data_IF_250125528253
#
_entry.id   IF_250125528253
#
_cell.length_a   1.000
_cell.length_b   1.000
_cell.length_c   1.000
_cell.angle_alpha   90.00
_cell.angle_beta   90.00
_cell.angle_gamma   90.00
#
_symmetry.space_group_name_H-M   'P 1'
#
loop_
_entity.id
_entity.type
_entity.pdbx_description
1 polymer ?
#
# COMPACT_ATOMS: atom_id res chain seq x y z
N UNK A 1 -26.28 -17.60 10.40
CA UNK A 1 -25.24 -17.17 11.90
C UNK A 1 -23.87 -17.90 11.93
N UNK A 2 -24.30 -19.28 12.42
CA UNK A 2 -23.30 -20.41 12.55
C UNK A 2 -22.08 -20.47 11.26
N UNK A 3 -22.64 -19.88 10.29
CA UNK A 3 -21.61 -20.17 8.80
C UNK A 3 -20.60 -18.91 8.94
N UNK A 4 -21.20 -17.60 9.19
CA UNK A 4 -20.05 -16.82 9.23
C UNK A 4 -18.82 -16.66 10.65
N UNK A 5 -18.91 -17.86 11.71
CA UNK A 5 -18.14 -17.84 12.62
C UNK A 5 -16.76 -18.74 12.07
N UNK A 6 -17.52 -19.49 11.15
CA UNK A 6 -16.64 -20.94 10.60
C UNK A 6 -15.11 -20.19 10.15
N UNK A 7 -16.08 -19.27 8.94
CA UNK A 7 -15.30 -19.16 8.16
C UNK A 7 -14.24 -17.82 8.96
N UNK A 8 -14.53 -16.69 9.68
CA UNK A 8 -13.81 -15.74 10.59
C UNK A 8 -12.78 -16.69 11.29
N UNK A 9 -13.16 -17.77 12.11
CA UNK A 9 -11.88 -18.91 12.14
C UNK A 9 -11.23 -19.07 11.31
N UNK A 10 -11.56 -19.84 10.15
CA UNK A 10 -10.72 -20.23 9.22
C UNK A 10 -9.64 -19.11 8.74
N UNK A 11 -10.42 -17.60 8.64
CA UNK A 11 -9.79 -17.09 8.01
C UNK A 11 -8.47 -16.33 9.19
N UNK A 12 -8.63 -15.88 10.39
CA UNK A 12 -7.32 -16.04 11.24
C UNK A 12 -6.67 -17.23 11.42
N UNK A 13 -6.99 -18.82 11.05
CA UNK A 13 -5.63 -19.35 11.08
C UNK A 13 -4.94 -19.45 10.74
N UNK A 14 -5.56 -18.88 8.90
CA UNK A 14 -4.26 -19.22 7.60
C UNK A 14 -3.84 -17.68 8.12
N UNK A 15 -3.93 -16.81 8.56
CA UNK A 15 -3.58 -15.50 9.01
C UNK A 15 -2.41 -15.98 10.12
N UNK A 16 -2.34 -16.57 10.79
CA UNK A 16 -1.62 -17.09 11.52
C UNK A 16 -0.29 -17.63 10.72
N UNK A 17 -1.06 -19.15 10.18
CA UNK A 17 -0.08 -19.47 9.12
C UNK A 17 0.86 -18.77 8.54
N UNK A 18 -0.01 -17.74 7.81
CA UNK A 18 1.08 -16.57 6.78
C UNK A 18 1.70 -16.20 7.22
N UNK A 19 1.88 -15.31 8.82
CA UNK A 19 2.52 -14.60 9.98
C UNK A 19 3.67 -15.74 10.58
N UNK A 20 3.71 -17.21 10.63
CA UNK A 20 4.95 -18.13 10.98
C UNK A 20 5.39 -18.12 10.31
N UNK A 21 6.86 -18.82 10.28
CA UNK A 21 7.96 -19.59 9.68
C UNK A 21 8.02 -20.80 9.59
N UNK A 22 6.97 -21.29 10.06
CA UNK A 22 6.76 -22.85 9.98
C UNK A 22 6.28 -23.55 8.89
N UNK A 23 6.89 -24.75 8.28
CA UNK A 23 6.82 -25.20 7.84
C UNK A 23 5.11 -26.15 7.76
N UNK A 24 4.71 -26.53 6.80
CA UNK A 24 3.45 -26.82 6.45
C UNK A 24 3.58 -28.38 7.80
N UNK A 25 4.22 -29.24 8.12
CA UNK A 25 4.31 -30.47 9.02
C UNK A 25 4.47 -29.61 10.20
N UNK A 26 4.95 -28.99 10.69
CA UNK A 26 5.34 -28.12 11.93
C UNK A 26 3.73 -27.51 12.03
N UNK A 27 3.14 -26.76 11.24
CA UNK A 27 1.93 -26.18 11.50
C UNK A 27 0.62 -27.24 11.52
N UNK A 28 0.88 -28.55 10.90
CA UNK A 28 -0.50 -29.76 11.04
C UNK A 28 -0.11 -29.61 12.51
N UNK A 29 1.46 -29.79 13.06
CA UNK A 29 1.90 -30.49 14.32
C UNK A 29 0.78 -29.30 15.57
N UNK A 30 1.46 -28.36 14.98
CA UNK A 30 1.02 -26.91 16.30
C UNK A 30 -0.51 -27.12 16.09
N UNK A 31 -1.70 -27.40 14.96
CA UNK A 31 -2.55 -27.49 15.03
C UNK A 31 -3.36 -28.77 15.56
N UNK A 32 -2.33 -29.87 15.73
CA UNK A 32 -2.60 -31.65 16.15
C UNK A 32 -3.80 -31.72 15.29
N UNK A 33 -3.20 -31.38 14.04
CA UNK A 33 -4.64 -32.55 13.02
C UNK A 33 -3.69 -33.10 11.83
N UNK A 34 -3.73 -34.01 11.13
CA UNK A 34 -3.44 -34.59 10.00
C UNK A 34 -3.69 -33.84 9.05
N UNK A 35 -3.21 -33.72 7.62
CA UNK A 35 -3.69 -33.08 6.47
C UNK A 35 -4.90 -32.97 5.95
N UNK A 36 -5.12 -34.52 5.84
CA UNK A 36 -6.63 -34.62 6.03
C UNK A 36 -7.53 -33.74 6.71
N UNK A 37 -7.79 -34.32 8.41
CA UNK A 37 -8.00 -32.74 8.87
C UNK A 37 -8.10 -31.35 8.50
N UNK A 38 -7.00 -30.81 8.20
CA UNK A 38 -7.11 -29.41 8.12
C UNK A 38 -7.59 -29.61 7.21
N UNK A 39 -7.56 -29.74 5.65
CA UNK A 39 -8.58 -29.68 4.69
C UNK A 39 -9.99 -29.38 4.77
N UNK A 40 -10.37 -30.51 5.86
CA UNK A 40 -11.72 -30.55 6.36
C UNK A 40 -12.01 -29.13 6.76
N UNK A 41 -11.06 -28.95 8.07
CA UNK A 41 -11.53 -27.61 8.22
C UNK A 41 -11.41 -26.33 7.63
N UNK A 42 -10.40 -26.38 6.40
CA UNK A 42 -10.51 -25.50 5.52
C UNK A 42 -11.87 -25.08 4.65
N UNK A 43 -12.56 -26.72 4.63
CA UNK A 43 -14.02 -26.66 4.02
C UNK A 43 -15.06 -25.99 4.92
N UNK A 44 -14.80 -25.97 6.04
CA UNK A 44 -15.65 -25.84 7.11
C UNK A 44 -16.51 -26.79 7.48
N UNK A 45 -16.49 -28.00 7.25
CA UNK A 45 -16.62 -29.47 7.30
C UNK A 45 -16.05 -30.10 8.44
N UNK A 46 -15.51 -29.29 9.41
CA UNK A 46 -14.57 -29.64 10.80
C UNK A 46 -14.21 -28.40 11.64
N UNK A 47 -14.51 -28.77 12.94
CA UNK A 47 -13.75 -27.12 13.88
C UNK A 47 -12.04 -27.91 14.38
N UNK A 48 -11.29 -26.42 14.57
CA UNK A 48 -10.23 -27.26 15.35
C UNK A 48 -10.78 -28.11 16.56
N UNK A 49 -9.78 -28.74 16.99
CA UNK A 49 -9.23 -29.14 18.27
C UNK A 49 -9.02 -28.06 19.37
N UNK A 50 -10.11 -28.38 20.40
CA UNK A 50 -9.70 -27.04 21.51
C UNK A 50 -8.59 -27.00 21.96
N UNK A 51 -7.76 -28.04 21.85
CA UNK A 51 -5.80 -28.00 22.21
C UNK A 51 -5.16 -27.17 21.36
N UNK A 52 -5.32 -27.08 20.36
CA UNK A 52 -4.81 -26.27 18.78
C UNK A 52 -5.23 -24.89 19.18
N UNK A 53 -6.18 -24.51 19.93
CA UNK A 53 -6.41 -22.89 20.41
C UNK A 53 -5.38 -22.36 21.11
N UNK A 54 -5.12 -23.06 22.49
CA UNK A 54 -3.77 -23.16 23.54
C UNK A 54 -2.34 -23.17 22.95
N UNK A 55 -2.34 -24.65 22.10
CA UNK A 55 -1.05 -24.65 21.19
C UNK A 55 -0.94 -23.37 20.24
N UNK A 56 -1.71 -22.65 19.56
CA UNK A 56 -1.31 -21.43 19.34
C UNK A 56 -0.99 -20.34 19.71
N UNK A 57 -2.17 -20.01 20.60
CA UNK A 57 -1.66 -19.16 21.88
C UNK A 57 -0.28 -19.22 22.11
N UNK A 58 0.20 -20.44 22.96
CA UNK A 58 1.78 -20.66 23.10
C UNK A 58 2.22 -20.16 22.62
N UNK A 59 2.35 -20.34 21.35
CA UNK A 59 3.34 -20.25 20.03
C UNK A 59 3.56 -19.14 19.79
N UNK A 60 2.34 -18.18 19.38
CA UNK A 60 2.42 -16.74 19.22
C UNK A 60 2.12 -15.93 20.52
N UNK A 61 2.57 -16.61 21.51
CA UNK A 61 2.49 -15.50 22.81
C UNK A 61 1.63 -14.89 22.70
N UNK A 62 0.02 -15.10 22.77
CA UNK A 62 -1.49 -14.55 22.40
C UNK A 62 -2.21 -15.16 23.83
N UNK A 63 -3.50 -14.64 24.04
CA UNK A 63 -4.22 -14.64 25.16
C UNK A 63 -4.65 -15.72 24.65
N UNK A 64 -5.39 -16.56 24.63
CA UNK A 64 -5.72 -17.49 24.09
C UNK A 64 -7.23 -16.93 23.84
N UNK A 65 -8.01 -16.30 25.01
CA UNK A 65 -9.61 -15.90 24.73
C UNK A 65 -9.26 -15.28 23.21
N UNK A 66 -8.19 -14.14 23.15
CA UNK A 66 -8.61 -12.89 21.69
C UNK A 66 -7.88 -14.05 21.15
N UNK A 67 -7.46 -15.27 20.87
CA UNK A 67 -7.47 -15.48 19.70
C UNK A 67 -8.98 -16.50 18.93
N UNK A 68 -9.82 -17.20 20.44
CA UNK A 68 -10.72 -17.66 20.03
C UNK A 68 -12.13 -16.20 19.79
N UNK A 69 -12.01 -15.05 20.29
CA UNK A 69 -12.17 -13.77 19.84
C UNK A 69 -12.40 -13.14 18.59
N UNK A 70 -10.97 -13.34 18.31
CA UNK A 70 -10.68 -12.91 16.99
C UNK A 70 -10.31 -11.49 17.33
N UNK A 71 -9.77 -11.16 18.46
CA UNK A 71 -8.75 -9.87 18.57
C UNK A 71 -6.82 -9.80 18.65
N UNK A 72 -7.24 -10.72 17.75
CA UNK A 72 -5.41 -10.85 17.28
C UNK A 72 -4.83 -9.41 16.38
N UNK A 73 -4.28 -9.12 17.32
CA UNK A 73 -3.23 -7.51 16.55
C UNK A 73 -1.89 -8.13 15.50
N UNK A 74 -2.53 -8.50 14.57
CA UNK A 74 -1.72 -9.14 13.35
C UNK A 74 -0.38 -8.32 13.11
N UNK A 75 -0.87 -6.95 13.38
CA UNK A 75 0.44 -6.06 12.99
C UNK A 75 1.64 -6.17 13.79
N UNK A 76 1.57 -6.42 15.72
CA UNK A 76 2.24 -7.33 16.60
C UNK A 76 3.20 -8.06 16.32
N UNK A 77 2.20 -9.71 15.90
CA UNK A 77 2.59 -10.64 15.88
C UNK A 77 3.52 -10.16 14.24
N UNK A 78 3.45 -9.45 13.60
CA UNK A 78 4.51 -9.86 12.20
C UNK A 78 5.53 -9.37 12.38
N UNK A 79 5.63 -8.42 13.70
CA UNK A 79 7.19 -7.27 13.95
C UNK A 79 7.58 -8.82 14.60
N UNK A 80 7.30 -9.50 15.27
CA UNK A 80 7.74 -10.70 16.64
C UNK A 80 7.81 -11.36 15.52
N UNK A 81 7.61 -12.26 14.88
CA UNK A 81 7.80 -13.65 14.26
C UNK A 81 8.41 -13.76 12.72
N UNK A 82 8.15 -12.29 12.26
CA UNK A 82 8.39 -12.22 10.48
C UNK A 82 10.38 -11.90 10.68
N UNK A 83 10.95 -12.87 10.43
CA UNK A 83 12.64 -12.35 10.10
C UNK A 83 12.70 -12.39 8.76
N UNK A 84 11.92 -12.09 7.56
CA UNK A 84 12.70 -12.09 6.40
C UNK A 84 12.95 -10.95 6.44
N UNK A 85 14.30 -10.27 5.39
CA UNK A 85 14.24 -9.30 5.46
C UNK A 85 14.02 -8.84 3.79
N UNK A 86 14.24 -7.80 3.28
CA UNK A 86 13.89 -7.10 1.91
C UNK A 86 14.99 -7.95 1.07
N UNK A 87 14.71 -8.67 0.21
CA UNK A 87 15.95 -9.07 -0.94
C UNK A 87 16.35 -8.43 -1.68
N UNK A 88 17.77 -8.32 -2.01
CA UNK A 88 18.93 -7.34 -2.02
C UNK A 88 18.42 -6.62 -3.46
N UNK A 89 17.85 -7.50 -4.46
CA UNK A 89 17.05 -6.62 -5.34
C UNK A 89 16.16 -5.64 -5.11
N UNK A 90 15.74 -5.61 -4.33
CA UNK A 90 14.79 -4.38 -3.44
C UNK A 90 15.40 -3.13 -3.09
N UNK A 91 16.72 -3.73 -2.62
CA UNK A 91 17.96 -2.68 -2.22
C UNK A 91 18.50 -1.75 -3.04
N UNK A 92 18.85 -2.50 -3.99
CA UNK A 92 19.35 -1.91 -5.71
C UNK A 92 19.15 -0.66 -6.04
N UNK A 93 19.36 0.79 -6.42
CA UNK A 93 18.32 1.89 -6.94
C UNK A 93 17.79 2.51 -5.46
N UNK A 94 18.10 2.12 -3.81
CA UNK A 94 17.02 2.49 -2.99
C UNK A 94 16.99 3.75 -2.80
N UNK A 95 16.67 4.67 -3.72
CA UNK A 95 16.26 6.55 -3.56
C UNK A 95 14.99 6.34 -3.10
N UNK A 96 13.74 5.49 -2.81
CA UNK A 96 12.35 5.55 -2.68
C UNK A 96 12.64 5.14 -0.71
N UNK A 97 11.53 4.97 -0.13
CA UNK A 97 11.27 4.99 0.83
C UNK A 97 9.66 3.70 0.68
N UNK A 98 9.77 3.47 1.96
CA UNK A 98 8.67 1.72 1.68
C UNK A 98 7.53 2.62 1.85
N UNK A 99 7.16 3.48 2.53
CA UNK A 99 5.86 4.41 2.80
C UNK A 99 4.62 4.29 1.26
N UNK A 100 5.58 4.40 -0.13
CA UNK A 100 4.18 4.22 -1.22
C UNK A 100 3.85 2.43 -0.91
N UNK A 101 5.21 1.78 -1.36
CA UNK A 101 4.56 0.15 -1.03
C UNK A 101 3.61 -0.28 -0.38
N UNK A 102 4.13 0.34 1.10
CA UNK A 102 3.51 0.03 2.45
C UNK A 102 1.76 0.20 2.42
N UNK A 103 1.68 1.69 1.42
CA UNK A 103 0.36 2.62 1.61
C UNK A 103 -0.66 1.37 0.47
N UNK A 104 0.61 1.25 -0.35
CA UNK A 104 -0.62 0.34 -1.53
C UNK A 104 -0.94 -1.11 -1.31
N UNK A 105 -0.44 -1.68 -0.71
CA UNK A 105 -0.60 -2.91 0.07
C UNK A 105 -1.18 -2.86 1.25
N UNK A 106 -1.89 -2.28 2.11
CA UNK A 106 -2.86 -1.72 2.78
C UNK A 106 -4.31 -1.75 1.85
N UNK A 107 -4.45 -0.38 1.01
CA UNK A 107 -5.61 -0.41 -0.35
C UNK A 107 -5.77 -1.35 -0.31
N UNK A 108 -4.92 -2.46 -0.84
CA UNK A 108 -5.28 -4.11 -1.71
C UNK A 108 -5.58 -4.58 -0.25
N UNK A 109 -5.07 -4.82 1.08
CA UNK A 109 -5.64 -5.76 1.99
C UNK A 109 -7.36 -5.18 2.20
N UNK A 110 -7.26 -3.21 2.22
CA UNK A 110 -8.85 -2.74 2.76
C UNK A 110 -9.53 -3.54 1.65
N UNK A 111 -9.62 -3.56 0.11
CA UNK A 111 -10.34 -3.71 -0.69
C UNK A 111 -10.38 -5.08 -1.42
N UNK A 112 -9.17 -5.95 -1.16
CA UNK A 112 -9.41 -7.85 -1.81
C UNK A 112 -9.24 -8.35 -0.50
N UNK A 113 -9.12 -7.43 0.15
CA UNK A 113 -8.32 -8.85 1.61
C UNK A 113 -6.89 -9.32 1.89
N UNK A 114 -6.72 -9.62 3.16
CA UNK A 114 -5.38 -9.96 3.48
C UNK A 114 -4.35 -10.85 2.37
N UNK A 115 -5.06 -11.50 2.06
CA UNK A 115 -4.94 -13.17 1.58
C UNK A 115 -4.19 -12.63 -0.01
N UNK A 116 -4.74 -11.38 -0.94
CA UNK A 116 -3.83 -10.84 -2.06
C UNK A 116 -2.23 -10.00 -1.43
N UNK A 117 -2.43 -9.70 -0.47
CA UNK A 117 -1.58 -9.01 -0.06
C UNK A 117 -0.07 -10.27 0.28
N UNK A 118 -0.66 -11.24 0.88
CA UNK A 118 0.14 -12.02 1.40
C UNK A 118 0.65 -12.88 0.16
N UNK A 119 0.25 -13.13 -0.72
CA UNK A 119 0.60 -13.69 -1.71
C UNK A 119 1.42 -12.93 -2.57
N UNK A 120 1.24 -11.57 -3.21
CA UNK A 120 2.13 -10.86 -3.68
C UNK A 120 3.22 -10.40 -2.73
N UNK A 121 3.56 -10.54 -1.68
CA UNK A 121 4.84 -10.62 -0.56
C UNK A 121 5.77 -11.84 -0.62
N UNK A 122 4.75 -13.23 -0.96
CA UNK A 122 5.37 -14.45 -0.70
C UNK A 122 5.64 -14.61 -2.34
N UNK A 123 4.93 -13.43 -3.60
CA UNK A 123 5.64 -13.99 -4.63
C UNK A 123 6.86 -13.20 -5.01
N UNK A 124 7.70 -11.80 -4.24
CA UNK A 124 8.27 -11.13 -4.28
C UNK A 124 9.44 -11.61 -2.84
N UNK A 125 9.16 -12.70 -2.13
CA UNK A 125 10.08 -13.08 -1.62
C UNK A 125 10.49 -11.73 -0.25
N UNK A 126 9.35 -10.82 -0.22
CA UNK A 126 9.35 -9.93 0.76
C UNK A 126 8.54 -10.31 1.95
N UNK A 127 9.20 -10.33 3.19
CA UNK A 127 8.79 -10.61 4.55
C UNK A 127 8.07 -9.42 5.47
N UNK A 128 6.46 -9.39 5.35
CA UNK A 128 5.47 -8.13 5.98
C UNK A 128 6.43 -7.62 6.99
N UNK A 129 7.67 -7.80 7.88
CA UNK A 129 8.15 -7.36 8.98
C UNK A 129 9.00 -6.18 8.05
N UNK A 130 9.79 -6.60 6.72
CA UNK A 130 10.73 -5.71 5.79
C UNK A 130 9.56 -4.24 5.46
N UNK A 131 8.69 -4.29 5.77
CA UNK A 131 7.69 -3.10 5.72
C UNK A 131 6.93 -2.64 6.42
N UNK A 132 7.53 -2.50 8.02
CA UNK A 132 7.43 -1.80 9.03
C UNK A 132 7.92 -0.79 9.13
N UNK A 133 9.11 -0.17 8.70
CA UNK A 133 9.71 1.25 9.02
C UNK A 133 9.36 1.47 7.71
N UNK A 134 8.18 2.63 7.22
CA UNK A 134 7.99 3.37 6.34
C UNK A 134 8.88 4.30 5.59
N UNK A 135 10.20 4.69 6.30
CA UNK A 135 11.19 5.41 5.95
C UNK A 135 12.16 4.17 5.22
N UNK A 136 12.19 3.09 5.81
CA UNK A 136 13.53 2.32 4.92
C UNK A 136 13.74 2.50 3.98
N UNK A 137 14.93 2.40 3.34
CA UNK A 137 14.98 2.72 1.87
C UNK A 137 14.97 1.79 1.31
N UNK A 138 13.93 1.57 -0.09
CA UNK A 138 13.89 0.76 -0.80
C UNK A 138 13.64 0.91 -2.71
N UNK A 139 14.26 -0.13 -3.38
CA UNK A 139 13.49 0.33 -4.91
C UNK A 139 12.32 0.32 -5.68
N UNK A 140 11.92 1.16 -5.98
CA UNK A 140 10.27 1.54 -6.50
C UNK A 140 10.63 0.51 -7.73
N UNK A 141 11.52 -0.31 -8.05
CA UNK A 141 11.46 -1.82 -8.84
C UNK A 141 10.24 -2.99 -7.84
N UNK A 142 10.32 -2.56 -6.49
CA UNK A 142 9.39 -3.68 -5.84
C UNK A 142 7.80 -3.33 -6.08
N UNK A 143 7.25 -2.04 -6.08
CA UNK A 143 6.09 -1.62 -6.41
C UNK A 143 6.10 -1.60 -8.04
N UNK A 144 6.61 -1.39 -8.54
CA UNK A 144 6.60 -1.66 -9.80
C UNK A 144 6.06 -2.62 -10.34
N UNK A 145 6.76 -4.30 -9.56
CA UNK A 145 6.69 -5.63 -10.49
C UNK A 145 5.34 -6.22 -9.94
N UNK A 146 4.67 -5.39 -8.32
CA UNK A 146 3.24 -5.13 -7.88
C UNK A 146 2.76 -5.09 -8.73
N UNK A 147 2.40 -4.00 -9.36
CA UNK A 147 1.52 -3.41 -10.00
C UNK A 147 1.92 -3.90 -11.34
N UNK A 148 2.73 -4.29 -12.29
CA UNK A 148 2.85 -5.07 -13.50
C UNK A 148 2.24 -6.29 -13.26
N UNK A 149 2.27 -6.86 -11.86
CA UNK A 149 1.54 -8.43 -11.86
C UNK A 149 0.46 -8.30 -11.41
N UNK A 150 0.12 -7.43 -10.78
CA UNK A 150 -1.69 -7.09 -10.42
C UNK A 150 -2.44 -7.15 -12.06
N UNK A 151 -1.50 -6.08 -13.07
CA UNK A 151 -2.49 -5.51 -13.98
C UNK A 151 -2.29 -7.40 -15.37
N UNK A 152 -1.24 -8.07 -14.82
CA UNK A 152 -1.48 -9.62 -15.92
C UNK A 152 -2.79 -10.36 -14.59
N UNK A 153 -3.30 -9.79 -13.82
CA UNK A 153 -4.56 -10.50 -13.37
C UNK A 153 -5.76 -9.33 -13.22
N UNK A 154 -5.65 -8.64 -14.21
CA UNK A 154 -7.09 -7.58 -14.80
C UNK A 154 -6.86 -6.61 -13.98
N UNK A 155 -6.10 -6.33 -13.36
CA UNK A 155 -6.56 -4.65 -13.07
C UNK A 155 -5.96 -3.79 -13.62
N UNK A 156 -7.25 -2.51 -13.86
CA UNK A 156 -7.15 -1.38 -14.79
C UNK A 156 -6.12 -0.43 -14.32
N UNK A 157 -5.98 0.35 -14.84
CA UNK A 157 -6.06 1.73 -15.24
C UNK A 157 -6.84 2.67 -13.52
N UNK A 158 -7.91 2.41 -13.30
CA UNK A 158 -8.74 2.73 -12.52
C UNK A 158 -8.27 2.13 -11.09
N UNK A 159 -7.98 1.40 -11.19
CA UNK A 159 -7.11 0.25 -9.66
C UNK A 159 -6.09 0.83 -9.30
N UNK A 160 -5.54 1.54 -10.04
CA UNK A 160 -3.73 1.50 -9.86
C UNK A 160 -3.88 3.23 -9.53
N UNK A 161 -4.71 4.01 -10.27
CA UNK A 161 -5.39 5.38 -9.88
C UNK A 161 -5.99 5.19 -8.14
N UNK A 162 -6.64 4.64 -7.97
CA UNK A 162 -7.58 4.40 -6.30
C UNK A 162 -6.54 4.31 -5.87
N UNK A 163 -5.41 3.17 -5.82
CA UNK A 163 -4.28 2.66 -5.03
C UNK A 163 -3.64 3.86 -5.15
N UNK A 164 -3.23 4.96 -5.31
CA UNK A 164 -2.52 5.52 -5.09
C UNK A 164 -3.55 7.42 -4.56
N UNK A 165 -4.49 6.96 -4.72
CA UNK A 165 -5.60 8.06 -4.08
C UNK A 165 -5.88 8.08 -2.80
N UNK A 166 -5.62 6.62 -2.10
CA UNK A 166 -5.71 6.08 -0.62
C UNK A 166 -4.67 6.62 -0.02
N UNK A 167 -3.34 7.13 -0.45
CA UNK A 167 -2.45 7.85 0.05
C UNK A 167 -3.03 8.99 1.15
N UNK A 168 -3.95 9.62 1.24
CA UNK A 168 -3.99 10.72 1.73
C UNK A 168 -4.59 9.76 2.88
N UNK A 169 -5.41 8.45 2.89
CA UNK A 169 -5.77 7.77 4.19
C UNK A 169 -4.97 7.24 5.06
N UNK A 170 -3.77 6.71 4.04
CA UNK A 170 -2.85 5.73 4.63
C UNK A 170 -1.66 7.02 5.65
N UNK A 171 -1.63 8.12 5.15
CA UNK A 171 -0.84 9.02 5.31
C UNK A 171 -1.41 10.07 6.33
N UNK A 172 -2.76 10.49 6.39
CA UNK A 172 -3.50 11.78 7.18
C UNK A 172 -2.87 11.65 8.88
N UNK A 173 -2.24 10.82 8.88
CA UNK A 173 -1.80 10.65 10.76
C UNK A 173 0.04 10.83 10.44
N UNK A 174 0.39 11.21 9.22
CA UNK A 174 2.23 11.14 9.27
C UNK A 174 2.37 12.45 9.38
N UNK A 175 4.01 12.19 9.14
CA UNK A 175 4.82 13.70 9.41
C UNK A 175 4.64 14.31 8.00
N UNK A 176 3.90 14.01 6.74
CA UNK A 176 3.93 14.22 5.51
C UNK A 176 2.38 14.97 5.53
N UNK A 177 1.36 14.92 6.79
CA UNK A 177 0.17 15.57 7.18
C UNK A 177 0.53 16.18 8.03
N UNK A 178 1.13 16.50 8.42
CA UNK A 178 2.14 17.54 9.61
C UNK A 178 2.75 18.37 9.37
N UNK A 179 3.32 18.40 8.05
CA UNK A 179 4.03 19.23 7.13
C UNK A 179 3.67 20.25 6.03
N UNK A 180 1.76 19.53 5.73
CA UNK A 180 1.34 20.08 4.69
C UNK A 180 -0.17 21.05 5.59
N UNK A 181 -0.06 20.85 7.06
CA UNK A 181 -1.27 21.06 7.70
C UNK A 181 -1.50 22.63 7.36
N UNK A 182 -0.63 23.64 7.88
CA UNK A 182 -0.79 25.10 7.51
C UNK A 182 -0.63 25.68 6.08
N UNK A 183 -0.85 25.22 5.23
CA UNK A 183 -1.10 25.25 4.42
C UNK A 183 -2.21 26.02 3.85
N UNK A 184 -2.35 27.29 2.81
CA UNK A 184 -3.72 28.17 2.62
C UNK A 184 -4.73 28.23 1.73
N UNK A 185 -3.39 27.74 0.02
CA UNK A 185 -3.72 27.20 -1.06
C UNK A 185 -3.32 26.14 -1.27
N UNK A 186 -4.06 26.17 -2.83
CA UNK A 186 -3.78 24.57 -3.46
C UNK A 186 -1.97 24.99 -4.22
N UNK A 187 -1.57 26.05 -4.90
CA UNK A 187 -0.62 26.75 -5.16
C UNK A 187 0.65 26.33 -4.46
N UNK A 188 0.24 26.92 -3.04
CA UNK A 188 1.53 26.47 -1.95
C UNK A 188 1.76 25.01 -1.57
N UNK A 189 0.32 24.86 -1.23
CA UNK A 189 0.32 22.81 -1.42
C UNK A 189 1.16 22.12 -2.36
N UNK A 190 0.99 22.23 -3.52
CA UNK A 190 1.67 21.33 -4.44
C UNK A 190 2.91 22.00 -4.47
N UNK A 191 3.76 23.15 -4.37
CA UNK A 191 4.63 23.58 -3.98
C UNK A 191 5.43 23.40 -2.79
N UNK A 192 4.93 23.31 -1.91
CA UNK A 192 5.35 22.49 -0.75
C UNK A 192 5.45 21.17 -0.80
N UNK A 193 4.88 20.71 -1.61
CA UNK A 193 4.90 18.84 -1.67
C UNK A 193 5.77 18.79 -2.47
N UNK A 194 6.32 19.26 -3.68
CA UNK A 194 6.83 18.74 -4.59
C UNK A 194 8.67 19.39 -4.30
N UNK A 195 8.71 20.44 -3.73
CA UNK A 195 10.19 20.99 -3.22
C UNK A 195 10.03 20.25 -1.86
N UNK A 196 9.60 19.97 -0.46
CA UNK A 196 9.74 19.77 0.78
C UNK A 196 9.51 18.49 1.08
N UNK A 197 8.54 18.04 0.59
CA UNK A 197 7.74 16.38 1.03
C UNK A 197 7.89 15.23 0.41
N UNK A 198 8.13 15.49 -0.74
CA UNK A 198 8.37 14.00 -2.13
C UNK A 198 9.36 13.26 -1.53
N UNK A 199 10.62 14.28 -1.03
CA UNK A 199 11.92 13.29 -1.27
C UNK A 199 11.54 12.14 0.21
N UNK A 200 10.51 12.53 1.55
CA UNK A 200 10.26 11.40 2.37
C UNK A 200 10.08 10.38 1.59
N UNK A 201 9.40 10.01 0.44
CA UNK A 201 8.79 8.94 -0.38
C UNK A 201 9.69 8.51 -1.61
N UNK A 202 10.56 9.53 -2.31
CA UNK A 202 11.20 9.23 -3.70
C UNK A 202 11.74 10.00 -3.90
N UNK A 203 12.91 9.03 -4.52
CA UNK A 203 13.54 10.51 -5.27
C UNK A 203 14.50 9.63 -6.45
N UNK A 204 13.23 9.25 -7.25
CA UNK A 204 13.97 8.26 -8.14
C UNK A 204 13.48 9.66 -9.48
N UNK A 205 12.40 10.70 -9.83
CA UNK A 205 12.38 11.34 -10.37
C UNK A 205 12.44 13.11 -10.40
N UNK A 206 13.12 13.49 -11.12
CA UNK A 206 12.85 15.40 -11.40
C UNK A 206 11.32 15.43 -11.55
N UNK A 207 10.66 16.26 -10.48
CA UNK A 207 9.38 16.97 -10.26
C UNK A 207 9.18 18.06 -10.82
N UNK A 208 9.01 18.85 -11.44
CA UNK A 208 8.58 20.59 -11.75
C UNK A 208 7.36 20.79 -12.56
N UNK A 209 6.62 21.81 -11.58
CA UNK A 209 5.69 22.59 -12.45
C UNK A 209 6.08 23.36 -13.72
N UNK A 210 5.32 23.19 -15.00
CA UNK A 210 5.42 23.61 -16.10
C UNK A 210 4.95 25.45 -16.01
N UNK A 211 3.71 24.63 -15.37
CA UNK A 211 2.61 25.80 -15.18
C UNK A 211 1.89 25.84 -13.94
N UNK A 212 1.68 26.34 -13.25
CA UNK A 212 1.05 26.74 -11.81
C UNK A 212 -0.10 27.67 -11.61
N UNK A 213 -0.92 27.14 -11.24
CA UNK A 213 -1.89 28.17 -11.03
C UNK A 213 -3.21 28.02 -9.67
N UNK A 214 -3.88 28.49 -9.22
CA UNK A 214 -4.97 28.51 -7.92
C UNK A 214 -6.00 27.35 -8.60
N UNK A 215 -5.88 27.07 -9.55
CA UNK A 215 -7.02 26.06 -10.64
C UNK A 215 -6.73 24.95 -10.98
N UNK A 216 -4.85 24.84 -11.56
CA UNK A 216 -4.75 23.98 -11.88
C UNK A 216 -2.95 23.51 -11.80
N UNK A 217 -2.79 22.92 -12.59
CA UNK A 217 -1.05 22.51 -12.52
C UNK A 217 -0.36 21.50 -13.59
N UNK A 218 0.28 21.81 -14.47
CA UNK A 218 1.13 21.20 -15.63
C UNK A 218 2.61 20.48 -14.82
N UNK A 219 2.15 18.95 -14.33
CA UNK A 219 3.32 18.76 -13.71
C UNK A 219 4.01 17.57 -14.70
N UNK A 220 5.62 18.26 -14.86
CA UNK A 220 6.12 16.90 -15.59
C UNK A 220 7.22 16.14 -14.69
N UNK A 221 7.00 15.36 -14.84
CA UNK A 221 8.00 14.08 -14.42
C UNK A 221 9.05 13.58 -15.53
N UNK A 222 10.05 13.25 -15.10
CA UNK A 222 11.18 12.71 -15.46
C UNK A 222 12.40 11.67 -14.74
N UNK A 223 12.70 10.70 -15.23
CA UNK A 223 13.59 9.89 -14.15
C UNK A 223 14.59 10.18 -13.79
N UNK A 224 15.28 10.17 -13.08
CA UNK A 224 16.73 10.88 -12.83
C UNK A 224 17.55 9.62 -13.64
N UNK A 225 18.70 10.03 -14.49
CA UNK A 225 19.65 9.04 -15.20
C UNK A 225 20.49 8.32 -14.11
N UNK A 226 20.79 8.51 -13.12
CA UNK A 226 21.78 7.43 -11.94
C UNK A 226 20.92 6.39 -11.83
N UNK A 227 19.41 6.97 -11.49
CA UNK A 227 18.32 5.60 -10.53
C UNK A 227 18.22 4.79 -11.74
N UNK A 228 17.72 5.36 -12.94
CA UNK A 228 17.62 3.99 -14.43
C UNK A 228 18.88 3.51 -14.68
N UNK A 229 20.17 4.03 -14.49
CA UNK A 229 21.12 3.53 -15.05
C UNK A 229 21.34 2.32 -13.73
N UNK A 230 21.66 2.63 -12.55
CA UNK A 230 21.27 1.77 -11.24
C UNK A 230 20.42 0.38 -11.16
N UNK A 231 19.19 0.46 -11.86
CA UNK A 231 18.28 -0.54 -12.04
C UNK A 231 18.17 -1.17 -13.48
N UNK A 232 19.00 -0.33 -14.15
CA UNK A 232 19.52 -1.06 -15.70
C UNK A 232 17.90 -1.05 -16.46
N UNK A 233 17.16 0.07 -16.48
CA UNK A 233 16.13 0.49 -16.90
C UNK A 233 16.16 1.86 -17.98
N UNK A 234 15.39 2.34 -18.71
CA UNK A 234 15.28 3.43 -19.97
C UNK A 234 15.23 4.79 -19.33
N UNK A 235 13.51 3.60 -18.04
CA UNK A 235 12.87 4.51 -17.10
C UNK A 235 12.69 4.17 -16.33
N UNK A 236 12.39 4.82 -15.39
CA UNK A 236 12.16 4.40 -13.73
C UNK A 236 10.41 3.85 -14.09
N UNK A 237 9.80 2.71 -13.31
CA UNK A 237 8.86 2.26 -13.19
C UNK A 237 8.05 1.95 -14.26
N UNK A 238 6.55 1.64 -14.45
CA UNK A 238 6.15 1.31 -15.59
C UNK A 238 4.64 2.29 -16.01
N UNK A 239 4.09 1.86 -16.65
CA UNK A 239 2.50 2.62 -17.41
C UNK A 239 1.89 2.67 -15.44
N UNK A 240 1.61 1.50 -15.49
CA UNK A 240 1.02 1.36 -13.68
C UNK A 240 1.53 2.05 -13.01
N UNK A 241 2.35 2.44 -12.81
CA UNK A 241 3.25 3.10 -11.53
C UNK A 241 2.36 4.69 -11.88
N UNK A 242 3.16 5.12 -13.22
CA UNK A 242 2.13 6.72 -13.26
C UNK A 242 0.79 6.68 -13.48
N UNK A 243 0.21 5.76 -13.43
CA UNK A 243 -1.37 5.39 -13.02
C UNK A 243 -1.48 5.49 -11.50
N UNK A 244 -0.94 4.75 -10.43
CA UNK A 244 -0.78 5.13 -9.42
C UNK A 244 -0.10 6.22 -8.72
N UNK A 245 1.05 6.81 -9.68
CA UNK A 245 1.47 8.14 -8.86
C UNK A 245 0.20 9.41 -8.97
N UNK A 246 -0.50 9.13 -10.56
CA UNK A 246 -1.83 9.92 -10.47
C UNK A 246 -2.50 10.46 -9.66
N UNK A 247 -3.39 9.09 -9.19
CA UNK A 247 -3.75 9.13 -7.96
C UNK A 247 -3.23 9.89 -6.38
N UNK A 248 -1.67 9.22 -6.14
CA UNK A 248 -1.13 10.09 -5.40
C UNK A 248 -1.22 11.40 -5.24
N UNK A 249 -1.03 12.31 -6.76
CA UNK A 249 -1.18 13.54 -6.71
C UNK A 249 -2.89 13.97 -6.67
N UNK A 250 -3.20 13.30 -6.86
CA UNK A 250 -5.11 13.30 -7.01
C UNK A 250 -5.40 13.81 -5.71
N UNK A 251 -4.99 13.30 -4.81
CA UNK A 251 -5.50 13.05 -3.23
C UNK A 251 -4.69 14.17 -2.43
N UNK A 252 -3.97 15.10 -3.25
CA UNK A 252 -3.11 16.02 -2.44
C UNK A 252 -4.05 16.92 -1.97
N UNK A 253 -5.19 17.64 -2.27
CA UNK A 253 -6.19 18.62 -1.53
C UNK A 253 -6.82 17.98 -0.67
N UNK A 254 -6.90 17.09 -0.56
CA UNK A 254 -7.28 16.58 0.77
C UNK A 254 -6.82 17.07 2.42
N UNK A 255 -5.63 17.11 1.90
CA UNK A 255 -4.59 17.52 3.70
C UNK A 255 -5.47 18.96 4.11
N UNK A 256 -6.00 19.66 2.62
CA UNK A 256 -6.32 21.35 3.30
C UNK A 256 -7.88 21.06 3.05
N UNK A 257 -8.22 19.74 3.06
CA UNK A 257 -9.66 19.88 3.57
C UNK A 257 -10.96 20.29 1.96
N UNK A 258 -10.06 19.70 1.15
CA UNK A 258 -10.47 19.82 -0.24
C UNK A 258 -10.97 18.83 -0.99
N UNK A 259 -11.54 18.37 -2.18
CA UNK A 259 -11.68 17.49 -2.66
C UNK A 259 -10.87 17.34 -3.78
N UNK A 260 -10.82 15.86 -3.98
CA UNK A 260 -9.74 15.10 -4.88
C UNK A 260 -9.60 16.04 -6.39
N UNK A 261 -8.22 16.07 -6.72
CA UNK A 261 -8.00 16.93 -7.85
C UNK A 261 -7.97 15.87 -9.32
N UNK A 262 -9.04 16.40 -10.25
CA UNK A 262 -9.00 15.67 -11.35
C UNK A 262 -7.56 15.84 -11.91
N UNK A 263 -6.60 14.22 -12.32
CA UNK A 263 -5.55 14.00 -13.43
C UNK A 263 -5.93 13.67 -14.31
N UNK A 264 -4.91 14.31 -15.40
CA UNK A 264 -5.05 13.73 -17.05
C UNK A 264 -3.61 13.54 -17.28
N UNK A 265 -3.51 12.13 -17.97
CA UNK A 265 -2.00 12.42 -18.10
C UNK A 265 -2.25 12.48 -19.72
N UNK A 266 -1.14 13.63 -20.13
CA UNK A 266 -1.16 14.48 -21.09
C UNK A 266 -0.33 12.92 -22.10
N UNK A 267 1.73 13.00 -21.29
CA UNK A 267 2.04 12.14 -22.38
C UNK A 267 3.05 10.96 -21.28
N UNK A 268 3.44 9.94 -21.47
CA UNK A 268 4.30 9.13 -20.63
C UNK A 268 5.64 8.93 -21.30
N UNK A 269 6.71 9.02 -20.56
CA UNK A 269 7.74 8.38 -21.20
C UNK A 269 8.07 6.82 -21.33
N UNK A 270 7.22 5.99 -20.60
CA UNK A 270 7.20 4.43 -21.12
C UNK A 270 6.39 4.11 -21.92
N UNK A 271 5.90 4.94 -23.23
CA UNK A 271 5.31 4.77 -23.88
C UNK A 271 6.10 5.88 -25.11
N UNK A 272 7.23 6.11 -24.75
CA UNK A 272 8.37 6.29 -25.67
C UNK A 272 7.79 7.99 -26.14
N UNK A 273 6.94 8.93 -25.21
CA UNK A 273 7.99 10.27 -24.71
C UNK A 273 8.94 10.40 -23.92
N UNK A 274 9.25 12.11 -24.68
CA UNK A 274 10.53 12.78 -23.70
C UNK A 274 10.21 12.90 -22.25
N UNK A 275 8.71 12.83 -21.52
CA UNK A 275 8.32 12.63 -20.14
C UNK A 275 7.46 12.36 -19.67
N UNK A 276 6.80 12.64 -18.76
CA UNK A 276 5.90 12.16 -18.19
C UNK A 276 4.86 13.71 -17.60
N UNK A 277 3.67 13.75 -18.19
CA UNK A 277 2.83 15.29 -18.08
C UNK A 277 1.73 14.89 -17.77
N UNK A 278 1.17 15.29 -16.58
CA UNK A 278 0.40 15.29 -15.66
C UNK A 278 -0.24 16.65 -15.88
N UNK A 279 -1.79 17.12 -16.22
CA UNK A 279 -2.49 18.01 -16.34
C UNK A 279 -3.43 17.77 -14.97
N UNK A 280 -3.48 18.40 -13.52
CA UNK A 280 -3.95 18.78 -12.64
C UNK A 280 -4.54 19.39 -12.11
N UNK A 281 -6.59 19.39 -12.37
CA UNK A 281 -7.31 19.76 -12.10
C UNK A 281 -7.87 20.33 -10.89
N UNK A 282 -7.90 21.39 -9.83
CA UNK A 282 -8.93 21.49 -9.15
C UNK A 282 -9.87 21.57 -9.19
N UNK A 283 -10.98 21.00 -8.41
CA UNK A 283 -12.76 21.72 -8.50
C UNK A 283 -12.20 23.25 -7.65
N UNK A 284 -13.38 24.08 -7.94
CA UNK A 284 -13.37 25.01 -7.14
C UNK A 284 -14.41 24.82 -5.89
N UNK A 285 -14.12 24.57 -4.76
CA UNK A 285 -15.63 23.89 -4.38
C UNK A 285 -16.53 24.80 -4.72
N UNK A 286 -17.17 24.20 -5.27
CA UNK A 286 -18.96 24.95 -5.27
C UNK A 286 -19.37 25.68 -4.45
N UNK A 287 -18.94 27.32 -4.08
CA UNK A 287 -19.48 27.52 -2.63
C UNK A 287 -20.89 26.90 -2.25
N UNK A 288 -20.49 26.12 -0.72
CA UNK A 288 -21.87 25.67 -0.71
C UNK A 288 -22.66 26.10 -0.11
N UNK A 289 -23.70 26.85 -0.57
CA UNK A 289 -24.65 27.66 -0.68
C UNK A 289 -24.62 28.05 0.76
N UNK A 290 -23.92 28.94 1.68
CA UNK A 290 -24.17 28.84 2.96
C UNK A 290 -25.53 29.75 2.88
N UNK A 291 -26.63 28.83 2.95
CA UNK A 291 -28.34 29.46 3.73
C UNK A 291 -27.67 29.43 4.90
N UNK A 292 -27.74 30.70 5.15
CA UNK A 292 -27.93 31.39 6.26
C UNK A 292 -29.22 30.52 6.83
N UNK A 293 -29.34 29.68 7.72
CA UNK A 293 -30.54 29.37 8.37
C UNK A 293 -29.92 30.27 9.58
N UNK A 294 -30.63 31.55 9.00
CA UNK A 294 -31.18 32.73 9.28
C UNK A 294 -32.31 31.97 11.12
N UNK A 295 -32.26 32.20 12.38
CA UNK A 295 -32.82 31.76 13.72
C UNK A 295 -34.34 32.91 13.39
#
# INVERSE_FOLDING_TARGET
>A
MQTSFVFEQIDRVERLRSVSDLSEAEWLDLLGMSWHGYRRFMAGTRTLPGKSYERMARYFRLDEQSLVEGKVDFKELIRDFSRQRMPEEFLVGAHGRSRTTITSLEYLEGQFGWRLKDDLLRRFGVGAAALQDAFAPISIRLITQICDHLHKRLFREQDFFAMGAYSYEGNRHSVVAQSLRDVESLEELYTRFFNEVIWLFERNCHYHYEQLSPRQGLLTSKTIPDVAQALEVRHVGSEQICHLKAGMWASLPAYIGLPMAKVTRLSCEHRGDDACRLLIETRTPVQAARGSLSA
#
